data_IF_838064405709
#
_entry.id   IF_838064405709
#
_cell.length_a   1.000
_cell.length_b   1.000
_cell.length_c   1.000
_cell.angle_alpha   90.00
_cell.angle_beta   90.00
_cell.angle_gamma   90.00
#
_symmetry.space_group_name_H-M   'P 1'
#
loop_
_entity.id
_entity.type
_entity.pdbx_description
1 polymer ?
#
# COMPACT_ATOMS: atom_id res chain seq x y z
N UNK A 1 0.08 7.42 -13.45
CA UNK A 1 1.34 7.08 -12.56
C UNK A 1 0.59 5.70 -11.90
N UNK A 2 -0.64 5.44 -11.55
CA UNK A 2 -0.97 3.85 -11.30
C UNK A 2 -0.61 3.11 -11.94
N UNK A 3 -0.87 2.97 -12.96
CA UNK A 3 -0.12 2.05 -14.21
C UNK A 3 1.45 1.50 -13.64
N UNK A 4 2.03 2.60 -14.39
CA UNK A 4 3.30 2.45 -13.74
C UNK A 4 4.11 2.15 -12.54
N UNK A 5 3.14 2.11 -11.28
CA UNK A 5 3.80 1.35 -10.61
C UNK A 5 3.17 0.08 -10.67
N UNK A 6 2.45 -0.01 -10.80
CA UNK A 6 1.17 -1.44 -11.11
C UNK A 6 2.62 -2.70 -11.89
N UNK A 7 3.07 -1.95 -13.13
CA UNK A 7 4.08 -2.34 -14.10
C UNK A 7 5.00 -2.89 -13.49
N UNK A 8 5.78 -2.06 -12.45
CA UNK A 8 7.34 -2.25 -11.50
C UNK A 8 6.83 -3.73 -10.86
N UNK A 9 5.48 -4.33 -10.78
CA UNK A 9 5.12 -5.64 -10.17
C UNK A 9 5.24 -6.42 -11.04
N UNK A 10 4.64 -6.51 -12.44
CA UNK A 10 4.95 -7.75 -13.44
C UNK A 10 6.12 -8.16 -14.13
N UNK A 11 6.00 -9.92 -13.76
CA UNK A 11 7.15 -10.46 -14.11
C UNK A 11 8.60 -9.79 -14.72
N UNK A 12 7.80 -9.39 -15.85
CA UNK A 12 8.62 -8.74 -17.14
C UNK A 12 8.39 -6.98 -17.06
N UNK A 13 8.81 -6.03 -16.27
CA UNK A 13 8.06 -5.02 -16.18
C UNK A 13 8.55 -4.62 -17.36
N UNK A 14 8.40 -2.98 -18.08
CA UNK A 14 8.83 -2.51 -18.89
C UNK A 14 10.05 -1.28 -18.35
N UNK A 15 9.63 -1.10 -17.04
CA UNK A 15 10.68 -0.51 -16.42
C UNK A 15 11.39 -1.69 -15.12
N UNK A 16 12.44 -1.82 -15.55
CA UNK A 16 13.50 -2.83 -14.55
C UNK A 16 13.73 -2.03 -13.34
N UNK A 17 13.33 -2.13 -12.23
CA UNK A 17 14.08 -1.34 -10.86
C UNK A 17 15.47 -2.28 -10.50
N UNK A 18 16.02 -3.62 -10.92
CA UNK A 18 16.55 -4.65 -10.56
C UNK A 18 17.55 -4.80 -11.71
N UNK A 19 17.90 -3.88 -12.90
CA UNK A 19 18.57 -3.83 -13.97
C UNK A 19 20.38 -3.01 -12.97
N UNK A 20 21.02 -4.22 -12.69
CA UNK A 20 22.38 -3.74 -12.11
C UNK A 20 23.04 -2.97 -13.53
N UNK A 21 22.99 -3.07 -14.73
CA UNK A 21 23.90 -2.22 -15.59
C UNK A 21 23.24 -0.86 -15.78
N UNK A 22 22.43 -0.79 -14.94
CA UNK A 22 21.65 0.68 -15.34
C UNK A 22 21.23 1.24 -13.77
N UNK A 23 21.89 0.78 -12.59
CA UNK A 23 21.46 0.98 -11.29
C UNK A 23 20.58 2.41 -10.84
N UNK A 24 19.26 2.46 -10.73
CA UNK A 24 19.01 3.99 -10.03
C UNK A 24 19.41 4.17 -8.26
N UNK A 25 19.80 5.79 -8.74
CA UNK A 25 20.04 6.00 -7.78
C UNK A 25 19.25 7.06 -6.82
N UNK A 26 18.92 6.74 -5.18
CA UNK A 26 17.83 7.07 -4.62
C UNK A 26 18.18 7.54 -3.44
N UNK A 27 17.94 8.52 -2.68
CA UNK A 27 18.18 9.15 -1.37
C UNK A 27 17.60 7.92 -0.11
N UNK A 28 18.36 6.46 -0.45
CA UNK A 28 17.60 5.80 1.02
C UNK A 28 18.29 6.34 1.83
N UNK A 29 17.09 6.28 2.61
CA UNK A 29 17.43 6.43 3.96
C UNK A 29 17.91 5.06 4.37
N UNK A 30 18.62 5.06 5.77
CA UNK A 30 18.98 3.83 6.48
C UNK A 30 17.44 3.23 7.21
N UNK A 31 17.24 2.18 6.58
CA UNK A 31 16.28 1.83 7.06
C UNK A 31 16.51 -0.05 7.43
N UNK A 32 15.80 -0.16 8.35
CA UNK A 32 15.70 -1.96 8.61
C UNK A 32 15.13 -2.53 7.40
N UNK A 33 15.36 -3.81 7.07
CA UNK A 33 14.64 -4.62 6.12
C UNK A 33 13.07 -4.88 6.75
N UNK A 34 11.82 -4.97 5.90
CA UNK A 34 11.03 -4.98 5.78
C UNK A 34 10.45 -6.49 6.39
N UNK A 35 9.53 -6.04 7.59
CA UNK A 35 9.23 -7.48 8.45
C UNK A 35 7.97 -8.00 8.18
N UNK A 36 7.55 -8.83 7.89
CA UNK A 36 6.47 -9.92 8.21
C UNK A 36 5.96 -10.87 9.67
N UNK A 37 5.14 -10.56 10.09
CA UNK A 37 5.12 -11.06 11.08
C UNK A 37 3.70 -12.15 11.78
N UNK A 38 3.21 -13.01 12.28
CA UNK A 38 2.20 -13.52 12.45
C UNK A 38 1.80 -14.58 11.69
N UNK A 39 1.98 -16.14 11.71
CA UNK A 39 1.85 -17.22 10.94
C UNK A 39 1.20 -18.03 12.27
N UNK A 40 -0.16 -17.56 12.44
CA UNK A 40 -0.93 -18.72 12.50
C UNK A 40 -1.99 -18.80 12.08
N UNK A 41 -2.83 -19.44 12.74
CA UNK A 41 -4.06 -19.90 11.65
C UNK A 41 -5.25 -19.26 11.55
N UNK A 42 -5.37 -17.96 12.26
CA UNK A 42 -6.23 -17.16 12.15
C UNK A 42 -5.72 -15.39 11.81
N UNK A 43 -4.46 -15.37 11.29
CA UNK A 43 -3.26 -14.51 11.73
C UNK A 43 -2.14 -14.21 10.42
N UNK A 44 -1.82 -14.50 9.38
CA UNK A 44 -0.96 -14.38 8.82
C UNK A 44 -1.03 -13.08 8.03
N UNK A 45 0.22 -12.32 9.05
CA UNK A 45 1.30 -11.59 7.67
C UNK A 45 1.67 -11.45 6.85
N UNK A 46 1.09 -11.44 5.32
CA UNK A 46 2.15 -12.39 4.02
C UNK A 46 2.18 -11.04 2.67
N UNK A 47 2.27 -10.76 2.02
CA UNK A 47 2.69 -10.19 0.56
C UNK A 47 2.12 -10.92 -0.72
N UNK A 48 1.88 -10.95 -1.70
CA UNK A 48 1.85 -11.66 -2.84
C UNK A 48 1.81 -10.98 -3.87
N UNK A 49 2.73 -10.91 -5.25
CA UNK A 49 2.74 -10.21 -6.44
C UNK A 49 3.06 -8.77 -5.87
N UNK A 50 3.68 -8.47 -5.09
CA UNK A 50 3.65 -6.72 -4.37
C UNK A 50 5.22 -6.91 -4.20
N UNK A 51 5.76 -5.21 -4.62
CA UNK A 51 6.89 -4.65 -4.21
C UNK A 51 7.03 -4.11 -2.41
N UNK A 52 7.45 -4.10 -1.86
CA UNK A 52 7.55 -3.98 -0.26
C UNK A 52 8.99 -3.54 -0.24
N UNK A 53 8.80 -1.89 0.31
CA UNK A 53 10.22 -1.08 0.83
C UNK A 53 10.88 -1.41 1.57
N UNK A 54 11.74 -1.14 2.38
CA UNK A 54 12.29 -1.34 3.37
C UNK A 54 11.92 -0.04 4.76
N UNK A 55 11.68 -0.64 6.32
CA UNK A 55 10.94 -0.53 7.32
C UNK A 55 9.41 -0.65 7.08
N UNK A 56 9.15 -1.05 6.19
CA UNK A 56 7.83 -1.87 6.38
C UNK A 56 7.51 -2.91 7.14
N UNK A 57 6.30 -3.03 7.90
CA UNK A 57 5.67 -3.70 8.82
C UNK A 57 4.54 -3.98 8.70
N UNK A 58 4.33 -5.61 7.99
CA UNK A 58 3.17 -6.57 7.75
C UNK A 58 2.73 -7.33 8.80
N UNK A 59 1.88 -6.34 10.06
CA UNK A 59 1.53 -7.52 11.05
C UNK A 59 0.33 -8.38 11.07
N UNK A 60 0.28 -9.34 10.47
CA UNK A 60 -1.06 -10.13 10.39
C UNK A 60 -1.97 -9.51 9.66
N UNK A 61 -1.43 -8.65 8.41
CA UNK A 61 -2.64 -8.35 7.45
C UNK A 61 -1.97 -9.10 5.96
N UNK A 62 -2.65 -8.35 4.94
CA UNK A 62 -2.62 -9.16 3.84
C UNK A 62 -2.33 -8.04 2.81
N UNK A 63 -1.21 -8.51 1.90
CA UNK A 63 -0.95 -7.25 0.89
C UNK A 63 -0.69 -8.18 -0.79
N UNK A 64 -1.91 -7.89 -1.21
CA UNK A 64 -2.10 -8.26 -2.76
C UNK A 64 -1.62 -7.07 -4.14
N UNK A 65 -0.68 -7.58 -4.93
CA UNK A 65 -0.69 -7.12 -5.85
C UNK A 65 -0.34 -5.28 -6.02
N UNK A 66 0.05 -4.83 -4.91
CA UNK A 66 0.92 -3.41 -4.17
C UNK A 66 1.85 -3.58 -4.53
N UNK A 67 2.32 -1.88 -4.25
CA UNK A 67 3.83 -1.15 -3.84
C UNK A 67 3.31 -0.56 -2.62
N UNK A 68 4.20 -1.04 -1.79
CA UNK A 68 4.13 -0.22 -0.32
C UNK A 68 5.46 0.04 -0.13
N UNK A 69 5.69 1.91 -0.11
CA UNK A 69 6.56 2.48 0.15
C UNK A 69 7.32 2.23 1.35
N UNK A 70 8.66 2.93 2.12
CA UNK A 70 9.58 2.95 3.39
C UNK A 70 8.31 3.18 4.29
N UNK A 71 8.66 2.76 5.55
CA UNK A 71 7.71 2.69 6.65
C UNK A 71 6.68 2.59 6.88
N UNK A 72 5.41 2.11 5.46
CA UNK A 72 4.38 1.71 5.64
C UNK A 72 4.17 0.51 6.77
N UNK A 73 2.82 0.86 7.44
CA UNK A 73 2.41 -0.16 8.46
C UNK A 73 1.13 -0.72 8.01
N UNK A 74 0.76 -2.00 8.01
CA UNK A 74 -0.11 -2.66 7.77
C UNK A 74 -0.38 -4.00 9.39
N UNK A 75 -1.44 -3.79 9.44
CA UNK A 75 -1.78 -4.01 10.97
C UNK A 75 -3.17 -4.97 10.53
N UNK A 76 -3.50 -6.21 11.71
CA UNK A 76 -3.75 -7.15 11.62
C UNK A 76 -5.09 -8.04 11.27
N UNK A 77 -5.22 -8.42 10.23
CA UNK A 77 -6.98 -8.39 9.12
C UNK A 77 -6.79 -7.40 8.29
N UNK A 78 -5.78 -6.61 8.12
CA UNK A 78 -5.69 -5.50 7.61
C UNK A 78 -6.35 -6.42 5.86
N UNK A 79 -6.21 -5.09 4.76
CA UNK A 79 -6.68 -6.06 3.40
C UNK A 79 -6.02 -4.64 2.48
N UNK A 80 -4.79 -5.05 1.90
CA UNK A 80 -4.40 -3.91 0.68
C UNK A 80 -4.25 -5.19 -0.82
N UNK A 81 -4.80 -4.05 -1.69
CA UNK A 81 -5.23 -4.83 -2.86
C UNK A 81 -4.98 -3.83 -3.76
N UNK A 82 -4.00 -3.99 -4.85
CA UNK A 82 -3.86 -3.63 -6.35
C UNK A 82 -3.72 -1.76 -5.76
N UNK A 83 -3.13 -1.62 -5.01
CA UNK A 83 -2.86 -0.35 -4.40
C UNK A 83 -1.34 0.11 -4.22
N UNK A 84 -1.08 1.14 -4.30
CA UNK A 84 0.17 1.87 -3.99
C UNK A 84 0.17 3.09 -2.97
N UNK A 85 0.91 2.42 -1.76
CA UNK A 85 1.30 3.21 -0.60
C UNK A 85 2.34 3.96 -0.15
N UNK A 86 2.06 5.22 -0.14
CA UNK A 86 3.40 5.90 0.05
C UNK A 86 3.75 5.92 1.67
N UNK A 87 4.64 6.87 1.74
CA UNK A 87 6.10 6.73 2.66
C UNK A 87 5.31 7.19 3.71
N UNK A 88 5.23 6.01 5.16
CA UNK A 88 4.21 6.41 6.18
C UNK A 88 3.13 5.96 6.47
N UNK A 89 2.41 5.56 5.90
CA UNK A 89 1.05 5.00 5.64
C UNK A 89 1.17 4.00 6.35
N UNK A 90 -0.24 4.11 7.39
CA UNK A 90 -0.45 3.18 8.38
C UNK A 90 -2.17 2.81 7.96
N UNK A 91 -2.29 1.16 7.57
CA UNK A 91 -3.53 0.86 8.18
C UNK A 91 -4.09 0.18 9.02
N UNK A 92 -4.64 0.23 9.79
CA UNK A 92 -5.28 0.10 10.99
C UNK A 92 -6.08 -1.47 10.87
N UNK A 93 -6.05 -2.53 12.36
CA UNK A 93 -6.80 -3.16 12.01
C UNK A 93 -8.23 -3.64 11.38
N UNK A 94 -8.66 -4.43 10.34
CA UNK A 94 -9.68 -4.77 9.41
C UNK A 94 -10.17 -3.55 8.67
N UNK A 95 -9.23 -2.78 8.41
CA UNK A 95 -9.15 -1.57 7.76
C UNK A 95 -9.07 -2.76 5.78
N UNK A 96 -9.55 -2.03 5.10
CA UNK A 96 -9.66 -2.58 3.55
C UNK A 96 -8.76 -1.27 2.60
N UNK A 97 -8.11 -1.60 2.08
CA UNK A 97 -7.88 -1.05 0.66
C UNK A 97 -7.49 -1.39 -0.59
N UNK A 98 -8.63 -0.77 -1.52
CA UNK A 98 -8.65 -1.64 -2.80
C UNK A 98 -8.32 -0.35 -3.74
N UNK A 99 -7.51 -1.03 -4.98
CA UNK A 99 -7.37 -0.11 -5.92
C UNK A 99 -7.68 1.82 -5.64
N UNK A 100 -6.60 1.82 -5.04
CA UNK A 100 -6.47 3.47 -4.53
C UNK A 100 -4.75 3.83 -4.74
N UNK A 101 -4.98 4.93 -4.27
CA UNK A 101 -2.94 5.65 -4.15
C UNK A 101 -3.47 6.43 -2.68
N UNK A 102 -2.91 6.13 -1.97
CA UNK A 102 -2.81 6.36 -0.42
C UNK A 102 -1.18 7.11 -0.28
N UNK A 103 -1.39 8.88 -0.22
CA UNK A 103 -0.23 9.62 -0.16
C UNK A 103 0.46 9.50 1.22
N UNK A 104 1.45 9.98 1.54
CA UNK A 104 2.25 10.04 2.69
C UNK A 104 1.39 10.54 3.88
N UNK A 105 1.42 9.76 4.37
CA UNK A 105 1.58 9.30 6.06
C UNK A 105 -0.25 9.52 6.04
N UNK A 106 -0.82 8.86 5.30
CA UNK A 106 -2.22 8.54 5.95
C UNK A 106 -2.56 7.89 7.00
N UNK A 107 -3.31 7.97 6.93
CA UNK A 107 -3.84 6.96 8.69
C UNK A 107 -5.46 6.41 8.06
N UNK A 108 -5.60 5.00 8.01
CA UNK A 108 -6.65 4.22 7.76
C UNK A 108 -6.75 4.05 9.20
N UNK A 109 -8.57 4.25 10.00
CA UNK A 109 -8.54 3.95 11.53
C UNK A 109 -9.16 2.18 11.32
N UNK A 110 -9.73 1.89 12.66
CA UNK A 110 -9.78 0.45 12.46
C UNK A 110 -11.13 0.40 11.99
N UNK A 111 -11.27 -0.83 11.04
CA UNK A 111 -12.52 -1.16 10.58
C UNK A 111 -12.64 -0.28 8.82
N UNK A 112 -12.00 0.91 8.85
CA UNK A 112 -12.48 1.87 7.86
C UNK A 112 -12.04 1.37 6.31
N UNK A 113 -12.53 1.99 5.46
CA UNK A 113 -12.32 1.43 4.02
C UNK A 113 -11.92 2.62 2.96
N UNK A 114 -11.45 2.08 1.90
CA UNK A 114 -10.99 2.73 0.96
C UNK A 114 -11.02 2.55 -0.90
N UNK A 115 -11.85 2.54 -1.29
CA UNK A 115 -11.62 2.29 -2.94
C UNK A 115 -12.72 1.18 -2.76
N UNK A 116 -13.81 0.51 -1.85
CA UNK A 116 -14.86 -0.15 -1.93
C UNK A 116 -15.62 0.37 -2.44
N UNK A 117 -16.19 1.57 -1.65
CA UNK A 117 -17.62 2.17 -2.34
C UNK A 117 -17.33 3.98 -2.68
N UNK A 118 -17.25 3.89 -3.99
CA UNK A 118 -16.88 5.35 -4.94
C UNK A 118 -17.22 6.53 -4.18
N UNK A 119 -19.19 5.97 -3.80
CA UNK A 119 -20.19 7.41 -3.06
C UNK A 119 -19.28 7.89 -1.60
N UNK A 120 -19.07 7.00 -1.25
CA UNK A 120 -18.48 7.28 0.37
C UNK A 120 -17.00 7.59 -0.20
N UNK A 121 -16.39 7.29 -0.74
CA UNK A 121 -15.21 8.03 -1.31
C UNK A 121 -15.49 9.81 -1.40
N UNK A 122 -15.84 9.69 -2.36
CA UNK A 122 -15.90 10.87 -2.78
C UNK A 122 -17.29 12.17 -1.81
N UNK A 123 -17.75 11.27 -1.37
CA UNK A 123 -18.45 11.84 0.21
C UNK A 123 -16.94 12.68 1.24
N UNK A 124 -16.11 12.11 1.35
CA UNK A 124 -15.22 12.34 1.73
C UNK A 124 -14.08 13.40 1.61
N UNK A 125 -14.48 13.51 -0.09
CA UNK A 125 -13.83 14.49 -0.40
C UNK A 125 -12.44 14.26 -1.13
N UNK A 126 -12.46 12.77 -0.96
CA UNK A 126 -11.34 11.67 -2.51
C UNK A 126 -11.89 11.89 -3.57
N UNK A 127 -10.59 12.05 -4.02
CA UNK A 127 -10.48 11.78 -5.69
C UNK A 127 -10.98 10.49 -6.45
N UNK A 128 -11.75 10.19 -6.99
CA UNK A 128 -11.98 8.84 -7.48
C UNK A 128 -11.85 9.72 -9.43
N UNK A 129 -10.68 8.72 -9.79
CA UNK A 129 -10.43 8.70 -11.50
C UNK A 129 -11.62 7.76 -12.02
N UNK A 130 -12.33 8.06 -13.49
CA UNK A 130 -12.90 7.21 -14.17
C UNK A 130 -12.50 6.04 -14.14
N UNK A 131 -11.78 5.30 -14.19
CA UNK A 131 -10.83 4.19 -14.09
C UNK A 131 -11.41 3.54 -12.50
N UNK A 132 -11.96 4.33 -11.55
CA UNK A 132 -12.36 3.31 -10.50
C UNK A 132 -10.76 3.85 -9.29
N UNK A 133 -10.33 4.22 -9.80
CA UNK A 133 -8.76 4.65 -8.58
C UNK A 133 -8.94 5.68 -7.46
N UNK A 134 -9.10 5.23 -6.31
CA UNK A 134 -9.40 6.66 -5.16
C UNK A 134 -7.96 6.76 -5.29
N UNK A 135 -8.14 8.28 -4.75
CA UNK A 135 -6.65 8.89 -4.51
C UNK A 135 -6.68 9.98 -3.11
N UNK A 136 -6.51 9.73 -2.12
CA UNK A 136 -6.14 10.14 -0.77
C UNK A 136 -5.43 10.66 -0.33
N UNK A 137 -5.13 12.54 -0.09
CA UNK A 137 -4.23 12.95 0.06
C UNK A 137 -3.38 12.69 1.31
N UNK A 138 -2.12 13.30 0.86
CA UNK A 138 -1.35 13.93 2.30
C UNK A 138 -1.60 13.82 3.66
N UNK A 139 -1.15 12.52 4.61
CA UNK A 139 -1.80 13.04 6.27
C UNK A 139 -3.27 13.14 6.35
N UNK A 140 -4.02 12.61 5.75
CA UNK A 140 -5.66 12.39 5.84
C UNK A 140 -5.74 11.14 6.94
N UNK A 141 -6.73 11.45 7.74
CA UNK A 141 -7.24 10.38 8.75
C UNK A 141 -8.31 9.50 8.23
N UNK A 142 -8.70 8.71 7.27
CA UNK A 142 -9.57 7.99 6.73
C UNK A 142 -10.25 7.24 8.37
N UNK A 143 -11.73 7.89 7.96
CA UNK A 143 -12.58 7.38 9.62
C UNK A 143 -13.79 7.06 8.90
N UNK A 144 -14.94 5.79 9.57
CA UNK A 144 -15.87 5.18 8.73
C UNK A 144 -17.19 5.67 9.49
#
# INVERSE_FOLDING_TARGET
FYDAHMDLIAYVPEFNLYNQAWPIYTNSGTLPPAKFVHAGRDRLGHATDSIVSPGVIVSGGEVHHSVLSPNVRIHSWAQVVDSVLFDGVIVNRRARVYKAILDKNVVLTENSTVGIDTEKDLARGFTVTPEGITVVPKGTIVDD
#
